data_IF_793720629015
#
_entry.id   IF_793720629015
#
_cell.length_a   1.000
_cell.length_b   1.000
_cell.length_c   1.000
_cell.angle_alpha   90.00
_cell.angle_beta   90.00
_cell.angle_gamma   90.00
#
_symmetry.space_group_name_H-M   'P 1'
#
loop_
_entity.id
_entity.type
_entity.pdbx_description
1 polymer ?
#
# COMPACT_ATOMS: atom_id res chain seq x y z
N UNK A 1 14.97 -19.84 -8.22
CA UNK A 1 14.05 -19.11 -7.95
C UNK A 1 14.20 -17.98 -6.54
N UNK A 2 13.52 -17.09 -6.58
CA UNK A 2 12.97 -16.09 -5.45
C UNK A 2 13.07 -17.02 -4.02
N UNK A 3 11.91 -18.23 -4.22
CA UNK A 3 12.10 -19.24 -3.15
C UNK A 3 13.46 -20.13 -2.56
N UNK A 4 13.85 -20.19 -3.67
CA UNK A 4 15.40 -21.07 -3.67
C UNK A 4 16.73 -20.11 -2.57
N UNK A 5 16.17 -18.67 -3.52
CA UNK A 5 17.30 -17.69 -2.82
C UNK A 5 16.30 -17.32 -1.23
N UNK A 6 15.28 -17.18 -0.62
CA UNK A 6 15.02 -17.20 0.55
C UNK A 6 15.23 -18.29 1.27
N UNK A 7 15.26 -19.41 0.65
CA UNK A 7 15.97 -21.21 1.40
C UNK A 7 17.47 -20.48 1.68
N UNK A 8 18.10 -20.48 0.89
CA UNK A 8 19.57 -20.07 0.86
C UNK A 8 20.19 -19.21 2.01
N UNK A 9 19.47 -18.39 1.78
CA UNK A 9 19.52 -17.43 3.66
C UNK A 9 19.05 -17.66 4.60
N UNK A 10 18.46 -18.57 4.79
CA UNK A 10 17.68 -19.42 6.26
C UNK A 10 18.66 -20.25 6.23
N UNK A 11 19.24 -20.98 5.25
CA UNK A 11 20.48 -22.26 5.37
C UNK A 11 21.15 -21.39 5.79
N UNK A 12 21.49 -20.38 5.61
CA UNK A 12 23.37 -19.93 5.78
C UNK A 12 23.09 -18.98 7.15
N UNK A 13 22.09 -18.68 7.63
CA UNK A 13 21.92 -17.88 9.17
C UNK A 13 21.66 -19.06 9.98
N UNK A 14 21.19 -20.53 9.78
CA UNK A 14 21.30 -21.82 10.57
C UNK A 14 22.50 -22.09 10.59
N UNK A 15 23.28 -22.78 9.68
CA UNK A 15 24.88 -22.81 9.67
C UNK A 15 25.49 -21.68 10.48
N UNK A 16 25.52 -20.53 10.34
CA UNK A 16 25.77 -19.90 11.10
C UNK A 16 25.61 -19.31 12.73
N UNK A 17 24.25 -19.61 12.63
CA UNK A 17 24.33 -20.05 14.32
C UNK A 17 23.29 -18.84 14.71
N UNK A 18 22.70 -17.98 13.56
CA UNK A 18 22.46 -16.80 13.19
C UNK A 18 21.16 -16.80 14.13
N UNK A 19 19.99 -17.70 13.50
CA UNK A 19 19.29 -17.79 13.26
C UNK A 19 17.99 -17.46 14.10
N UNK A 20 18.44 -17.66 15.43
CA UNK A 20 17.83 -17.28 16.51
C UNK A 20 17.88 -15.87 16.63
N UNK A 21 18.45 -15.32 16.59
CA UNK A 21 18.79 -13.68 17.13
C UNK A 21 18.48 -13.05 15.51
N UNK A 22 18.19 -13.34 14.44
CA UNK A 22 17.78 -12.58 13.30
C UNK A 22 16.13 -12.43 12.79
N UNK A 23 15.68 -11.74 12.83
CA UNK A 23 14.15 -10.87 12.05
C UNK A 23 14.37 -10.90 10.74
N UNK A 24 13.52 -11.87 9.97
CA UNK A 24 13.34 -11.63 8.98
C UNK A 24 12.32 -11.50 8.44
N UNK A 25 11.75 -10.31 7.40
CA UNK A 25 10.92 -9.76 6.61
C UNK A 25 11.11 -10.22 5.49
N UNK A 26 9.99 -10.90 4.67
CA UNK A 26 9.67 -10.69 3.43
C UNK A 26 8.72 -9.95 2.70
N UNK A 27 8.99 -8.97 2.31
CA UNK A 27 7.76 -8.16 1.87
C UNK A 27 8.15 -7.61 0.19
N UNK A 28 6.97 -7.10 -0.81
CA UNK A 28 7.22 -6.53 -1.84
C UNK A 28 6.66 -5.41 -1.37
N UNK A 29 7.54 -4.45 -2.31
CA UNK A 29 7.66 -3.16 -2.45
C UNK A 29 6.56 -2.37 -2.98
N UNK A 30 5.72 -3.41 -3.90
CA UNK A 30 4.71 -2.58 -4.58
C UNK A 30 3.85 -3.84 -5.32
N UNK A 31 2.62 -3.70 -6.07
CA UNK A 31 2.02 -4.85 -6.73
C UNK A 31 2.37 -5.36 -8.31
N UNK A 32 2.64 -6.58 -8.28
CA UNK A 32 2.76 -7.60 -9.45
C UNK A 32 2.57 -6.30 -10.46
N UNK A 33 3.93 -6.43 -11.44
CA UNK A 33 3.71 -5.60 -12.61
C UNK A 33 2.77 -6.44 -14.30
N UNK A 34 1.51 -5.91 -14.29
CA UNK A 34 0.37 -6.23 -15.39
C UNK A 34 0.93 -7.15 -16.76
N UNK A 35 2.21 -6.64 -16.88
CA UNK A 35 2.39 -7.05 -18.48
C UNK A 35 3.32 -8.65 -17.69
N UNK A 36 3.10 -8.86 -17.20
CA UNK A 36 3.95 -10.37 -16.79
C UNK A 36 3.49 -10.84 -15.52
N UNK A 37 3.08 -10.61 -14.86
CA UNK A 37 1.87 -11.01 -14.10
C UNK A 37 0.52 -10.55 -13.60
N UNK A 38 -0.19 -11.42 -12.88
CA UNK A 38 -1.54 -11.33 -12.48
C UNK A 38 -1.81 -10.73 -10.79
N UNK A 39 -2.68 -9.83 -10.85
CA UNK A 39 -3.22 -9.65 -9.36
C UNK A 39 -4.43 -9.99 -9.06
N UNK A 40 -4.80 -10.31 -9.76
CA UNK A 40 -6.23 -11.10 -9.50
C UNK A 40 -6.78 -12.03 -8.27
N UNK A 41 -7.51 -11.66 -7.42
CA UNK A 41 -8.92 -11.26 -7.91
C UNK A 41 -8.58 -9.49 -7.44
N UNK A 42 -7.52 -9.07 -6.90
CA UNK A 42 -7.31 -7.61 -7.14
C UNK A 42 -7.38 -6.51 -8.36
N UNK A 43 -7.59 -5.07 -8.16
CA UNK A 43 -7.52 -4.35 -9.35
C UNK A 43 -6.37 -4.09 -9.03
N UNK A 44 -6.00 -3.87 -10.75
CA UNK A 44 -4.70 -2.84 -10.82
C UNK A 44 -3.85 -3.95 -10.54
N UNK A 45 -2.06 -2.71 -10.92
CA UNK A 45 -1.15 -3.72 -10.89
C UNK A 45 -0.15 -2.46 -10.60
N UNK A 46 1.27 -2.63 -10.28
CA UNK A 46 2.36 -2.09 -10.12
C UNK A 46 2.40 -0.02 -10.28
N UNK A 47 2.13 0.89 -9.30
CA UNK A 47 2.24 2.06 -9.43
C UNK A 47 0.74 2.61 -9.68
N UNK A 48 -0.33 1.52 -9.28
CA UNK A 48 -1.81 2.20 -9.36
C UNK A 48 -2.42 2.38 -7.62
N UNK A 49 -3.52 3.65 -7.17
CA UNK A 49 -3.53 3.09 -6.06
C UNK A 49 -4.60 2.27 -5.56
N UNK A 50 -4.99 1.59 -6.81
CA UNK A 50 -5.72 -0.17 -6.17
C UNK A 50 -5.28 -1.09 -5.80
N UNK A 51 -6.19 -2.29 -4.58
CA UNK A 51 -5.39 -3.17 -4.27
C UNK A 51 -4.29 -3.90 -4.84
N UNK A 52 -4.40 -3.96 -6.04
CA UNK A 52 -3.44 -4.94 -6.56
C UNK A 52 -2.31 -3.91 -7.62
N UNK A 53 -2.23 -2.91 -6.64
CA UNK A 53 -0.95 -2.18 -6.79
C UNK A 53 -0.45 -1.99 -5.20
N UNK A 54 -1.40 -1.50 -4.13
CA UNK A 54 -0.50 -1.20 -2.92
C UNK A 54 -0.92 -2.41 -1.89
N UNK A 55 -1.68 -4.10 -2.11
CA UNK A 55 -1.85 -4.48 -1.27
C UNK A 55 -0.68 -6.04 -1.73
N UNK A 56 -0.08 -5.72 -0.52
CA UNK A 56 1.40 -6.86 -0.90
C UNK A 56 1.93 -7.58 0.38
N UNK A 57 1.92 -8.71 -0.21
CA UNK A 57 2.68 -10.33 0.89
C UNK A 57 3.44 -9.37 1.60
N UNK A 58 3.42 -9.76 2.97
CA UNK A 58 3.99 -9.44 4.17
C UNK A 58 4.38 -10.60 5.36
N UNK A 59 5.62 -11.05 5.61
CA UNK A 59 5.58 -12.32 6.33
C UNK A 59 7.14 -12.33 7.13
N UNK A 60 6.24 -12.01 8.65
CA UNK A 60 7.79 -11.85 9.13
C UNK A 60 7.76 -12.81 10.70
N UNK A 61 9.34 -13.35 10.64
CA UNK A 61 9.98 -14.54 11.08
C UNK A 61 10.60 -13.68 12.48
N UNK A 62 10.19 -13.51 13.66
CA UNK A 62 10.64 -13.21 15.07
C UNK A 62 10.98 -13.85 15.99
N UNK A 63 12.47 -14.84 16.44
CA UNK A 63 11.90 -15.85 17.02
C UNK A 63 11.98 -14.95 18.80
N UNK A 64 11.52 -16.15 19.24
CA UNK A 64 10.77 -15.63 20.39
C UNK A 64 9.65 -14.71 20.62
N UNK A 65 9.15 -14.04 19.41
CA UNK A 65 7.95 -13.12 19.46
C UNK A 65 7.20 -13.50 18.44
N UNK A 66 6.99 -13.64 17.36
CA UNK A 66 6.06 -14.15 16.30
C UNK A 66 6.02 -15.68 16.93
N UNK A 67 4.70 -15.90 16.57
CA UNK A 67 4.05 -17.44 16.77
C UNK A 67 3.90 -17.94 15.43
N UNK A 68 4.47 -18.97 14.95
CA UNK A 68 4.49 -19.86 13.75
C UNK A 68 2.95 -20.25 12.77
N UNK A 69 2.71 -19.93 11.94
CA UNK A 69 1.69 -20.12 11.30
C UNK A 69 0.29 -19.13 11.63
N UNK A 70 0.44 -17.89 12.31
CA UNK A 70 -0.31 -17.05 12.80
C UNK A 70 -0.19 -16.24 11.71
N UNK A 71 -1.79 -15.49 11.57
CA UNK A 71 -2.52 -14.88 10.73
C UNK A 71 -2.97 -13.53 11.13
N UNK A 72 -2.22 -12.25 10.84
CA UNK A 72 -2.65 -10.91 11.19
C UNK A 72 -3.84 -10.35 10.34
N UNK A 73 -4.99 -9.94 10.62
CA UNK A 73 -5.51 -8.87 9.59
C UNK A 73 -5.71 -7.75 9.39
N UNK A 74 -4.92 -7.00 10.36
CA UNK A 74 -4.51 -5.91 10.91
C UNK A 74 -4.16 -5.25 9.15
N UNK A 75 -4.59 -3.64 8.56
CA UNK A 75 -3.38 -2.96 7.43
C UNK A 75 -2.37 -2.62 8.38
N UNK A 76 -1.02 -2.60 7.81
CA UNK A 76 -0.06 -2.20 7.78
C UNK A 76 0.43 -1.08 6.36
N UNK A 77 1.61 -0.67 6.69
CA UNK A 77 2.11 -0.18 5.21
C UNK A 77 3.67 0.35 5.74
N UNK A 78 4.83 0.00 4.50
CA UNK A 78 6.18 0.09 4.85
C UNK A 78 6.49 1.38 5.70
N UNK A 79 5.90 2.36 6.10
CA UNK A 79 6.27 3.61 6.98
C UNK A 79 6.48 2.59 7.88
N UNK A 80 5.69 1.39 8.60
CA UNK A 80 5.41 0.75 9.74
C UNK A 80 6.76 -0.24 10.21
N UNK A 81 7.68 -0.07 9.02
CA UNK A 81 8.99 -1.01 9.41
C UNK A 81 10.07 -0.17 10.46
N UNK A 82 10.05 1.21 10.37
CA UNK A 82 11.34 2.35 10.63
C UNK A 82 10.89 1.76 11.71
N UNK A 83 9.60 2.67 12.80
CA UNK A 83 9.63 2.49 14.41
C UNK A 83 9.33 1.19 14.43
N UNK A 84 8.80 0.00 13.84
CA UNK A 84 8.84 -1.19 14.34
C UNK A 84 10.28 -1.75 14.75
N UNK A 85 11.52 -1.61 13.87
CA UNK A 85 12.81 -1.94 13.90
C UNK A 85 13.52 -1.11 14.92
N UNK A 86 13.05 0.43 15.16
CA UNK A 86 13.72 1.18 16.29
C UNK A 86 13.05 -0.02 17.22
N UNK A 87 11.90 -0.25 17.88
CA UNK A 87 11.39 -0.58 19.19
C UNK A 87 12.04 -2.16 19.34
N UNK A 88 12.07 -2.99 18.01
CA UNK A 88 12.69 -4.29 18.43
C UNK A 88 14.64 -4.24 18.82
N UNK A 89 14.99 -3.37 18.41
CA UNK A 89 16.36 -2.87 18.56
C UNK A 89 16.26 -1.94 20.33
N UNK A 90 15.35 -1.89 21.04
CA UNK A 90 15.64 -0.98 21.92
C UNK A 90 16.08 0.50 21.68
N UNK A 91 16.16 1.22 20.71
CA UNK A 91 16.53 2.45 20.11
C UNK A 91 15.13 3.58 20.17
N UNK A 92 15.61 4.16 21.57
CA UNK A 92 14.75 5.29 21.72
C UNK A 92 14.41 6.24 20.53
N UNK A 93 13.19 7.03 20.40
CA UNK A 93 13.20 7.94 19.27
C UNK A 93 13.96 9.18 19.31
N UNK A 94 14.42 9.58 19.03
CA UNK A 94 14.70 11.10 18.84
C UNK A 94 13.61 12.31 18.94
N UNK A 95 14.12 13.06 20.11
CA UNK A 95 13.19 13.99 20.28
C UNK A 95 13.10 15.07 19.19
N UNK A 96 11.82 14.97 18.91
CA UNK A 96 11.61 15.97 17.74
C UNK A 96 11.60 15.07 16.15
N UNK A 97 11.82 14.32 16.18
CA UNK A 97 11.76 13.36 15.00
C UNK A 97 10.31 12.50 14.88
N UNK A 98 9.85 12.94 13.84
CA UNK A 98 8.33 12.47 13.34
C UNK A 98 8.31 11.72 12.66
N UNK A 99 7.41 10.90 12.89
CA UNK A 99 7.58 9.23 12.31
C UNK A 99 5.86 9.40 11.64
N UNK A 100 5.90 8.50 10.74
CA UNK A 100 4.78 8.65 9.70
C UNK A 100 3.98 7.49 10.05
N UNK A 101 4.82 5.96 10.37
CA UNK A 101 4.40 4.74 10.61
C UNK A 101 4.14 4.89 12.29
N UNK A 102 3.52 3.50 12.75
CA UNK A 102 3.60 3.32 13.66
C UNK A 102 3.93 2.03 14.41
N UNK A 103 4.91 1.36 14.83
CA UNK A 103 4.84 0.16 15.30
C UNK A 103 4.12 -0.50 15.03
N UNK A 104 4.81 -2.01 14.56
CA UNK A 104 4.00 -3.41 14.78
C UNK A 104 4.11 -4.21 15.39
N UNK A 105 5.34 -4.45 16.36
CA UNK A 105 5.26 -5.23 17.86
C UNK A 105 4.37 -5.49 18.30
N UNK A 106 3.13 -4.70 18.13
CA UNK A 106 2.03 -4.76 19.24
C UNK A 106 1.07 -6.20 18.33
N UNK A 107 1.19 -6.66 17.08
CA UNK A 107 0.83 -7.56 16.36
C UNK A 107 1.29 -8.35 16.32
N UNK A 108 2.87 -8.32 16.05
CA UNK A 108 4.09 -9.56 15.86
C UNK A 108 3.89 -10.51 17.61
N UNK A 109 3.55 -9.80 18.34
CA UNK A 109 3.42 -10.39 19.67
C UNK A 109 1.86 -11.25 19.76
N UNK A 110 0.64 -10.56 19.48
CA UNK A 110 -0.43 -10.97 18.82
C UNK A 110 -1.09 -9.94 17.58
N UNK A 111 -1.07 -11.89 17.32
CA UNK A 111 -1.80 -11.26 15.70
C UNK A 111 -3.24 -10.87 15.41
N UNK A 112 -4.02 -10.49 17.37
CA UNK A 112 -5.00 -10.46 17.43
C UNK A 112 -5.30 -8.86 17.92
N UNK A 113 -4.10 -8.35 17.81
CA UNK A 113 -3.91 -6.82 18.39
C UNK A 113 -4.41 -5.76 17.37
N UNK A 114 -4.90 -4.72 17.84
CA UNK A 114 -4.61 -3.68 16.73
C UNK A 114 -3.76 -2.79 17.24
N UNK A 115 -3.68 -1.64 15.91
CA UNK A 115 -2.78 -0.30 16.03
C UNK A 115 -3.61 0.60 16.71
N UNK A 116 -2.82 1.34 16.83
CA UNK A 116 -3.54 3.17 17.33
C UNK A 116 -3.42 3.95 15.80
N UNK A 117 -4.15 3.62 15.39
CA UNK A 117 -4.43 4.16 13.54
C UNK A 117 -5.77 4.60 12.95
N UNK A 118 -6.24 5.43 12.72
CA UNK A 118 -7.25 5.26 12.12
C UNK A 118 -7.51 5.54 10.83
N UNK A 119 -6.62 5.82 10.00
CA UNK A 119 -6.41 5.79 8.53
C UNK A 119 -4.80 5.32 7.91
N UNK A 120 -4.78 4.71 6.75
CA UNK A 120 -3.47 4.76 5.66
C UNK A 120 -3.65 5.88 4.54
N UNK A 121 -2.22 6.03 4.07
CA UNK A 121 -2.34 7.23 3.03
C UNK A 121 -1.26 6.99 2.48
N UNK A 122 -2.13 6.96 1.01
CA UNK A 122 -1.06 6.84 -0.39
C UNK A 122 -1.39 8.20 -0.83
N UNK A 123 -0.24 9.04 -1.18
CA UNK A 123 0.09 9.89 -2.25
C UNK A 123 1.13 9.77 -3.50
N UNK A 124 0.63 9.72 -4.83
CA UNK A 124 1.36 9.72 -5.51
C UNK A 124 0.65 10.83 -6.96
N UNK A 125 1.37 11.84 -6.61
CA UNK A 125 1.50 13.18 -7.65
C UNK A 125 2.21 13.24 -8.82
N UNK A 126 1.92 11.97 -9.39
CA UNK A 126 2.68 11.85 -10.68
C UNK A 126 2.19 10.82 -11.75
N UNK A 127 2.17 10.90 -12.90
CA UNK A 127 2.10 10.50 -13.90
C UNK A 127 3.37 8.50 -14.16
N UNK A 128 2.12 8.18 -14.75
CA UNK A 128 3.00 6.33 -14.99
C UNK A 128 2.86 6.75 -16.44
N UNK A 129 3.65 6.16 -17.32
CA UNK A 129 3.35 5.80 -19.00
C UNK A 129 3.05 4.11 -18.77
N UNK A 130 2.46 3.34 -19.60
CA UNK A 130 2.19 1.82 -19.62
C UNK A 130 1.21 1.57 -20.42
N UNK A 131 1.20 -0.06 -19.80
CA UNK A 131 0.49 -1.02 -20.84
C UNK A 131 -0.91 -0.84 -20.47
N UNK A 132 -1.91 -0.81 -19.10
CA UNK A 132 -3.38 -0.21 -18.75
C UNK A 132 -3.39 1.32 -17.98
N UNK A 133 -4.68 1.45 -18.10
CA UNK A 133 -4.93 2.90 -18.12
C UNK A 133 -6.31 2.80 -17.07
N UNK A 134 -6.58 3.98 -16.85
CA UNK A 134 -7.44 4.08 -16.23
C UNK A 134 -7.82 6.09 -17.08
N UNK A 135 -7.28 6.79 -17.50
CA UNK A 135 -7.39 7.65 -18.62
C UNK A 135 -6.21 8.04 -19.66
N UNK A 136 -6.68 7.84 -20.59
CA UNK A 136 -5.35 8.82 -21.26
C UNK A 136 -4.43 7.21 -22.11
N UNK A 137 -3.09 8.36 -22.08
CA UNK A 137 -2.11 7.04 -22.45
C UNK A 137 -1.18 7.10 -20.98
N UNK A 138 -1.75 7.24 -20.02
CA UNK A 138 -1.16 7.07 -19.09
C UNK A 138 -1.50 5.83 -18.02
N UNK A 139 -1.14 5.00 -17.46
CA UNK A 139 -1.13 4.11 -16.36
C UNK A 139 -1.58 4.31 -15.38
N UNK A 140 -1.36 5.27 -14.55
CA UNK A 140 -1.82 5.99 -13.30
C UNK A 140 -1.65 7.40 -13.72
N UNK A 141 -2.44 8.52 -13.35
CA UNK A 141 -2.13 9.65 -13.27
C UNK A 141 -1.94 9.87 -12.04
N UNK A 142 -1.58 11.51 -11.89
CA UNK A 142 -2.25 11.76 -10.15
C UNK A 142 -2.83 11.89 -9.42
N UNK A 143 -2.79 11.03 -7.93
CA UNK A 143 -3.97 10.82 -6.73
C UNK A 143 -3.63 10.10 -5.95
N UNK A 144 -4.38 10.65 -4.92
CA UNK A 144 -4.32 10.08 -3.29
C UNK A 144 -5.51 9.01 -3.19
N UNK A 145 -5.06 8.13 -2.02
CA UNK A 145 -5.83 7.09 -1.29
C UNK A 145 -5.71 7.02 0.27
N UNK A 146 -7.16 7.21 0.66
CA UNK A 146 -6.97 6.83 1.92
C UNK A 146 -7.96 5.38 2.30
N UNK A 147 -7.28 4.99 3.14
CA UNK A 147 -8.42 3.96 3.92
C UNK A 147 -8.33 3.98 5.13
N UNK A 148 -9.53 3.78 5.76
CA UNK A 148 -10.65 4.07 7.33
C UNK A 148 -10.89 2.61 7.35
N UNK A 149 -10.88 1.81 8.68
CA UNK A 149 -11.17 0.66 8.46
C UNK A 149 -11.31 -0.10 7.04
N UNK A 150 -12.65 -0.78 6.97
CA UNK A 150 -12.84 -1.41 5.85
C UNK A 150 -13.07 -0.21 4.53
N UNK A 151 -12.92 0.80 4.32
CA UNK A 151 -13.68 1.35 3.28
C UNK A 151 -12.31 2.29 2.89
N UNK A 152 -12.44 2.73 1.16
CA UNK A 152 -11.22 3.00 0.85
C UNK A 152 -11.93 4.40 -0.25
N UNK A 153 -11.21 5.23 -0.29
CA UNK A 153 -11.47 6.62 -0.95
C UNK A 153 -10.66 6.31 -1.75
N UNK A 154 -10.52 6.93 -3.08
CA UNK A 154 -9.01 7.29 -4.08
C UNK A 154 -9.72 8.85 -5.27
N UNK A 155 -9.28 9.44 -4.95
CA UNK A 155 -8.95 10.87 -5.05
C UNK A 155 -8.18 11.02 -6.48
N UNK A 156 -8.88 11.56 -8.29
CA UNK A 156 -7.79 11.69 -8.48
C UNK A 156 -7.54 12.97 -9.58
N UNK A 157 -6.54 13.84 -8.92
CA UNK A 157 -6.45 14.81 -9.47
C UNK A 157 -6.51 15.75 -10.70
N UNK A 158 -6.70 15.09 -11.57
CA UNK A 158 -6.81 15.28 -13.30
C UNK A 158 -7.91 15.80 -13.52
N UNK A 159 -9.07 14.95 -12.89
CA UNK A 159 -10.57 15.34 -13.13
C UNK A 159 -11.07 15.67 -11.74
N UNK A 160 -10.60 15.30 -10.91
CA UNK A 160 -11.07 15.57 -9.79
C UNK A 160 -12.22 14.56 -9.01
N UNK A 161 -11.81 13.40 -10.15
CA UNK A 161 -13.20 12.21 -9.79
C UNK A 161 -13.05 11.62 -8.65
N UNK A 162 -13.89 10.89 -7.65
CA UNK A 162 -13.72 10.27 -6.23
C UNK A 162 -14.03 8.88 -6.70
N UNK A 163 -13.52 7.88 -6.15
CA UNK A 163 -13.81 6.47 -6.27
C UNK A 163 -13.81 6.11 -4.79
N UNK A 164 -15.36 5.09 -4.01
CA UNK A 164 -14.99 5.00 -2.59
C UNK A 164 -15.59 3.54 -3.22
N UNK A 165 -14.36 2.56 -1.89
CA UNK A 165 -14.91 0.91 -2.08
C UNK A 165 -15.04 0.56 -0.59
N UNK A 166 -16.04 -0.58 -0.61
CA UNK A 166 -15.81 -1.37 0.59
C UNK A 166 -15.23 -2.39 0.33
N UNK A 167 -13.84 -2.56 1.01
CA UNK A 167 -13.02 -3.95 0.55
C UNK A 167 -13.09 -4.99 1.47
N UNK A 168 -14.18 -4.76 2.37
CA UNK A 168 -14.47 -5.88 3.19
C UNK A 168 -15.61 -6.82 2.07
N UNK A 169 -16.06 -6.18 1.56
CA UNK A 169 -17.30 -6.71 0.32
C UNK A 169 -17.20 -6.92 -0.83
N UNK A 170 -16.02 -5.98 -1.40
CA UNK A 170 -15.65 -6.01 -2.83
C UNK A 170 -14.04 -5.76 -2.73
N UNK A 171 -13.14 -6.34 -2.43
CA UNK A 171 -11.95 -6.74 -2.05
C UNK A 171 -11.02 -6.07 -3.75
N UNK A 172 -12.20 -6.46 -4.90
CA UNK A 172 -11.71 -6.03 -6.35
C UNK A 172 -11.80 -4.83 -6.71
N UNK A 173 -12.27 -3.99 -5.95
CA UNK A 173 -12.81 -2.53 -6.25
C UNK A 173 -14.07 -2.23 -7.68
N UNK A 174 -14.61 -3.18 -7.76
CA UNK A 174 -15.38 -3.29 -9.08
C UNK A 174 -16.33 -2.17 -8.95
N UNK A 175 -17.08 -1.88 -8.04
CA UNK A 175 -18.54 -1.31 -7.55
C UNK A 175 -17.90 -0.02 -7.06
N UNK A 176 -17.74 1.25 -7.61
CA UNK A 176 -17.90 2.03 -7.18
C UNK A 176 -18.49 2.80 -6.83
N UNK A 177 -19.13 3.14 -5.04
CA UNK A 177 -20.02 3.29 -4.47
C UNK A 177 -20.05 4.93 -4.08
N UNK A 178 -18.89 5.87 -4.43
CA UNK A 178 -19.13 7.30 -4.50
C UNK A 178 -20.53 7.77 -4.62
N UNK A 179 -21.10 7.79 -6.00
CA UNK A 179 -22.55 8.48 -6.02
C UNK A 179 -23.61 7.74 -4.59
N UNK A 180 -23.33 6.75 -4.26
CA UNK A 180 -24.35 5.87 -3.50
C UNK A 180 -24.50 5.97 -1.63
N UNK A 181 -22.95 6.75 -1.53
CA UNK A 181 -22.30 7.17 0.20
C UNK A 181 -21.81 8.13 -0.02
N UNK A 182 -22.52 9.35 -0.57
CA UNK A 182 -21.83 10.52 -0.42
C UNK A 182 -21.54 10.91 1.07
N UNK A 183 -22.13 10.64 2.03
CA UNK A 183 -21.56 10.90 3.45
C UNK A 183 -20.62 10.22 4.11
N UNK A 184 -20.24 9.15 3.22
CA UNK A 184 -18.83 8.35 3.39
C UNK A 184 -18.01 8.96 2.99
N UNK A 185 -17.85 9.16 1.81
CA UNK A 185 -17.14 9.96 0.41
C UNK A 185 -16.77 10.97 1.32
N UNK A 186 -17.30 12.54 1.90
CA UNK A 186 -16.96 13.29 2.52
C UNK A 186 -16.43 13.00 4.04
N UNK A 187 -16.35 12.14 4.88
CA UNK A 187 -16.14 11.38 5.87
C UNK A 187 -14.23 11.43 5.54
N UNK A 188 -14.06 10.48 4.79
CA UNK A 188 -13.16 10.12 3.87
C UNK A 188 -12.22 11.11 3.41
N UNK A 189 -13.10 11.86 2.73
CA UNK A 189 -12.30 12.69 1.81
C UNK A 189 -11.79 14.10 3.04
N UNK A 190 -12.33 14.57 3.92
CA UNK A 190 -12.26 15.46 5.11
C UNK A 190 -11.11 14.72 5.95
N UNK A 191 -10.53 13.88 6.11
CA UNK A 191 -9.69 12.88 6.75
C UNK A 191 -8.10 13.13 5.88
N UNK A 192 -9.00 12.63 4.23
CA UNK A 192 -7.15 12.91 3.65
C UNK A 192 -7.02 14.40 2.99
N UNK A 193 -8.13 15.20 2.92
CA UNK A 193 -7.33 16.95 3.10
C UNK A 193 -7.15 17.21 4.04
N UNK A 194 -7.28 16.66 5.30
CA UNK A 194 -6.45 17.23 6.84
C UNK A 194 -5.43 16.77 6.62
N UNK A 195 -4.81 15.25 6.39
CA UNK A 195 -3.42 15.12 6.52
C UNK A 195 -2.73 15.31 5.29
N UNK A 196 -3.16 15.56 4.05
CA UNK A 196 -2.92 16.44 2.62
C UNK A 196 -1.65 18.02 3.44
N UNK A 197 -2.56 18.60 4.41
CA UNK A 197 -2.31 20.05 4.38
C UNK A 197 -1.57 19.51 5.75
N UNK A 198 -1.51 18.80 6.48
CA UNK A 198 -0.66 18.70 7.50
C UNK A 198 0.67 17.96 7.30
N UNK A 199 0.77 17.25 5.88
CA UNK A 199 1.86 16.81 5.84
C UNK A 199 2.33 17.94 4.48
N UNK A 200 1.93 18.59 4.03
CA UNK A 200 2.10 19.10 2.69
C UNK A 200 2.62 18.63 1.70
N UNK A 201 1.50 17.47 1.72
CA UNK A 201 1.19 16.69 0.49
C UNK A 201 1.12 17.57 -1.07
N UNK A 202 2.33 17.54 -2.26
CA UNK A 202 1.82 18.10 -3.13
C UNK A 202 0.73 18.26 -3.70
N UNK A 203 0.10 18.89 -4.54
CA UNK A 203 -1.01 18.68 -5.35
C UNK A 203 -0.82 19.51 -6.73
N UNK A 204 -0.94 18.70 -8.36
CA UNK A 204 -0.71 19.26 -9.28
C UNK A 204 -1.28 20.48 -9.27
N UNK A 205 -0.76 21.81 -9.68
CA UNK A 205 -2.10 22.67 -9.86
C UNK A 205 -2.36 23.15 -11.12
N UNK A 206 -1.40 22.59 -12.30
CA UNK A 206 -1.63 22.26 -13.96
C UNK A 206 -2.57 21.16 -14.18
N UNK A 207 -3.07 20.84 -15.24
CA UNK A 207 -3.45 20.06 -15.99
C UNK A 207 -2.39 19.50 -17.06
N UNK A 208 -2.03 18.44 -17.24
CA UNK A 208 -0.72 17.34 -18.34
C UNK A 208 -1.75 18.20 -19.26
N UNK A 209 -1.04 18.52 -20.23
CA UNK A 209 -1.44 18.51 -21.91
C UNK A 209 -1.64 17.65 -22.49
N UNK A 210 -0.92 16.51 -22.04
CA UNK A 210 -0.87 15.46 -22.71
C UNK A 210 -2.06 14.11 -22.60
N UNK A 211 -2.81 14.75 -21.23
CA UNK A 211 -3.73 13.93 -20.82
C UNK A 211 -5.25 14.13 -21.40
N UNK A 212 -5.46 12.66 -22.17
CA UNK A 212 -7.04 12.21 -22.81
C UNK A 212 -7.50 11.37 -22.17
N UNK A 213 -8.56 12.08 -21.85
CA UNK A 213 -9.66 10.96 -21.03
C UNK A 213 -10.65 9.77 -21.97
N UNK A 214 -10.23 10.11 -23.10
CA UNK A 214 -10.85 9.38 -24.32
C UNK A 214 -9.61 8.40 -25.01
N UNK A 215 -8.32 8.63 -24.38
CA UNK A 215 -7.04 7.83 -25.40
C UNK A 215 -7.31 6.20 -24.80
N UNK A 216 -7.11 5.59 -25.77
CA UNK A 216 -6.85 4.21 -25.21
C UNK A 216 -5.49 3.61 -25.57
N UNK A 217 -5.21 2.94 -24.94
CA UNK A 217 -3.63 1.95 -24.56
C UNK A 217 -4.31 1.51 -26.31
N UNK A 218 -3.24 1.01 -27.19
CA UNK A 218 -3.39 0.00 -28.02
C UNK A 218 -2.17 -1.33 -27.01
N UNK A 219 -2.95 -2.55 -27.38
CA UNK A 219 -1.78 -3.49 -26.37
C UNK A 219 -0.89 -3.34 -27.50
N UNK A 220 0.30 -4.02 -26.82
CA UNK A 220 1.62 -3.73 -27.21
C UNK A 220 1.55 -5.16 -28.03
N UNK A 221 2.01 -5.23 -29.12
CA UNK A 221 2.37 -6.26 -30.29
C UNK A 221 3.34 -6.59 -29.65
N UNK A 222 2.78 -8.35 -29.41
CA UNK A 222 4.40 -8.95 -28.84
C UNK A 222 4.88 -9.48 -30.49
N UNK A 223 5.78 -8.69 -30.80
CA UNK A 223 6.90 -8.79 -31.78
C UNK A 223 7.99 -10.39 -31.15
#
# INVERSE_FOLDING_TARGET
>A
SMDDSIGAVQATLRRLKLDDNTIIIFFSDNGGHGAVTSNAPLRGSKGMLYEGGIREPLVVKWPGVTKAGSTCREPVIGVDFYPTLMEAAGVQRRKGHQLDGVSLVPLLKDAGASLERSALHWHFPAYLQGYTQRHGAFRTTPAAAIRMGDWKLIEFFEDGELELYNLKNDLGEKNNLAAKQPEKVKELHAAMLKWRKETKAPVPSEKNPDYDPKAVLKPRGRN
#
